data_IF_338496106463
#
_entry.id   IF_338496106463
#
_cell.length_a   1.000
_cell.length_b   1.000
_cell.length_c   1.000
_cell.angle_alpha   90.00
_cell.angle_beta   90.00
_cell.angle_gamma   90.00
#
_symmetry.space_group_name_H-M   'P 1'
#
loop_
_entity.id
_entity.type
_entity.pdbx_description
1 polymer ?
#
# COMPACT_ATOMS: atom_id res chain seq x y z
N UNK A 1 4.23 59.88 -50.76
CA UNK A 1 3.63 58.60 -50.24
C UNK A 1 4.07 58.11 -49.05
N UNK A 2 3.65 58.27 -47.67
CA UNK A 2 4.19 57.95 -46.60
C UNK A 2 3.77 56.52 -46.59
N UNK A 3 4.54 55.61 -46.61
CA UNK A 3 4.16 54.15 -46.27
C UNK A 3 4.12 53.54 -44.32
N UNK A 4 2.54 53.64 -44.58
CA UNK A 4 2.12 53.08 -43.54
C UNK A 4 2.69 51.58 -43.00
N UNK A 5 3.74 50.96 -42.48
CA UNK A 5 4.26 50.12 -41.70
C UNK A 5 3.08 49.69 -40.59
N UNK A 6 1.86 49.10 -41.31
CA UNK A 6 0.84 47.97 -40.32
C UNK A 6 1.49 46.53 -39.60
N UNK A 7 1.74 47.01 -38.39
CA UNK A 7 2.37 46.41 -37.27
C UNK A 7 1.27 44.95 -36.85
N UNK A 8 1.16 44.18 -38.13
CA UNK A 8 0.59 42.75 -37.35
C UNK A 8 1.09 42.41 -36.21
N UNK A 9 0.08 42.59 -35.21
CA UNK A 9 0.48 41.87 -34.18
C UNK A 9 0.13 40.76 -34.57
N UNK A 10 1.70 39.86 -34.25
CA UNK A 10 1.20 38.36 -34.78
C UNK A 10 0.77 37.75 -33.30
N UNK A 11 -0.71 37.53 -32.75
CA UNK A 11 -1.01 37.11 -31.89
C UNK A 11 -0.40 35.61 -31.65
N UNK A 12 0.53 35.20 -30.90
CA UNK A 12 1.32 33.76 -30.70
C UNK A 12 0.13 32.75 -30.06
N UNK A 13 0.20 31.66 -30.88
CA UNK A 13 -0.81 30.45 -30.40
C UNK A 13 -0.80 30.18 -29.12
N UNK A 14 -2.08 30.05 -28.43
CA UNK A 14 -2.27 30.19 -26.64
C UNK A 14 -1.19 28.92 -26.32
N UNK A 15 -0.78 27.75 -27.23
CA UNK A 15 -0.16 26.53 -26.14
C UNK A 15 1.34 27.30 -26.34
N UNK A 16 1.62 28.45 -26.92
CA UNK A 16 2.67 28.53 -26.89
C UNK A 16 3.15 29.23 -25.27
N UNK A 17 2.22 29.66 -24.51
CA UNK A 17 2.42 30.37 -23.38
C UNK A 17 2.56 29.62 -22.20
N UNK A 18 3.67 29.62 -21.43
CA UNK A 18 4.13 28.32 -20.12
C UNK A 18 3.30 28.42 -19.25
N UNK A 19 2.03 29.31 -19.21
CA UNK A 19 0.99 29.16 -18.16
C UNK A 19 0.19 28.03 -18.13
N UNK A 20 -0.27 27.78 -19.87
CA UNK A 20 -1.14 27.02 -20.23
C UNK A 20 -0.31 25.83 -19.75
N UNK A 21 0.18 25.57 -19.67
CA UNK A 21 1.54 23.80 -19.48
C UNK A 21 1.15 24.00 -18.14
N UNK A 22 1.43 24.98 -17.43
CA UNK A 22 1.24 25.05 -15.40
C UNK A 22 -0.25 24.52 -14.66
N UNK A 23 -1.51 24.98 -15.85
CA UNK A 23 -3.00 25.10 -15.80
C UNK A 23 -2.96 23.12 -16.36
N UNK A 24 -2.54 22.66 -17.19
CA UNK A 24 -2.25 21.20 -17.78
C UNK A 24 -2.39 20.02 -16.72
N UNK A 25 -1.03 20.69 -16.77
CA UNK A 25 0.17 20.09 -15.29
C UNK A 25 -0.87 19.46 -14.39
N UNK A 26 -1.82 20.54 -13.36
CA UNK A 26 -2.03 19.74 -12.63
C UNK A 26 -3.08 18.95 -12.55
N UNK A 27 -3.87 18.94 -13.45
CA UNK A 27 -4.75 17.35 -13.62
C UNK A 27 -4.11 16.33 -14.18
N UNK A 28 -3.14 16.44 -15.23
CA UNK A 28 -2.21 15.85 -15.89
C UNK A 28 -1.46 15.00 -14.40
N UNK A 29 -0.72 15.51 -13.82
CA UNK A 29 0.30 14.58 -12.43
C UNK A 29 -0.65 13.89 -11.81
N UNK A 30 -1.36 14.35 -11.55
CA UNK A 30 -2.88 13.01 -10.67
C UNK A 30 -3.59 11.70 -11.47
N UNK A 31 -3.24 12.28 -12.77
CA UNK A 31 -4.10 10.65 -13.83
C UNK A 31 -2.47 10.33 -14.21
N UNK A 32 -1.75 10.61 -14.06
CA UNK A 32 -0.24 9.88 -13.82
C UNK A 32 -0.16 8.90 -12.52
N UNK A 33 -0.36 9.93 -11.30
CA UNK A 33 -0.01 8.89 -10.54
C UNK A 33 -1.22 7.53 -9.70
N UNK A 34 -2.15 7.97 -10.54
CA UNK A 34 -3.63 6.96 -10.15
C UNK A 34 -3.12 5.72 -11.03
N UNK A 35 -2.30 5.59 -12.13
CA UNK A 35 -1.84 4.25 -13.11
C UNK A 35 -0.74 4.17 -12.25
N UNK A 36 0.33 4.68 -11.58
CA UNK A 36 1.63 4.21 -10.90
C UNK A 36 0.88 3.62 -9.72
N UNK A 37 -0.13 4.21 -8.93
CA UNK A 37 -0.96 3.55 -8.15
C UNK A 37 -1.39 2.22 -8.76
N UNK A 38 -2.10 2.43 -9.31
CA UNK A 38 -2.70 0.86 -10.34
C UNK A 38 -1.90 -0.12 -10.34
N UNK A 39 -0.72 0.38 -11.21
CA UNK A 39 0.30 -0.70 -11.50
C UNK A 39 1.10 -0.78 -10.27
N UNK A 40 1.26 -0.37 -9.25
CA UNK A 40 1.87 -1.04 -7.97
C UNK A 40 0.59 -2.15 -7.09
N UNK A 41 -0.33 -1.64 -7.53
CA UNK A 41 -1.33 -2.42 -7.05
C UNK A 41 -1.78 -4.17 -7.87
N UNK A 42 -1.36 -3.79 -8.97
CA UNK A 42 -1.34 -4.88 -10.48
C UNK A 42 -0.21 -6.08 -9.66
N UNK A 43 1.11 -4.99 -9.73
CA UNK A 43 2.14 -6.01 -9.80
C UNK A 43 2.73 -6.39 -8.24
N UNK A 44 2.61 -5.55 -6.91
CA UNK A 44 2.83 -5.62 -5.33
C UNK A 44 2.10 -6.66 -5.16
N UNK A 45 1.82 -7.90 -6.04
CA UNK A 45 0.99 -8.95 -4.72
C UNK A 45 1.81 -9.18 -3.60
N UNK A 46 1.92 -9.14 -2.64
CA UNK A 46 2.13 -9.60 -1.95
C UNK A 46 2.49 -11.26 -1.68
N UNK A 47 2.93 -12.27 -2.23
CA UNK A 47 3.10 -13.50 -2.25
C UNK A 47 2.34 -14.33 -1.23
N UNK A 48 1.18 -14.60 -1.55
CA UNK A 48 0.34 -15.51 -0.37
C UNK A 48 1.28 -16.40 0.17
N UNK A 49 1.25 -16.28 1.00
CA UNK A 49 1.79 -16.71 2.38
C UNK A 49 1.30 -18.55 2.44
N UNK A 50 1.46 -18.66 1.57
CA UNK A 50 1.25 -20.39 1.54
C UNK A 50 1.27 -21.45 2.68
N UNK A 51 0.41 -21.94 3.52
CA UNK A 51 0.49 -22.51 4.96
C UNK A 51 1.43 -23.33 5.39
N UNK A 52 1.91 -23.97 3.82
CA UNK A 52 3.83 -24.23 3.95
C UNK A 52 4.99 -23.48 4.21
N UNK A 53 4.86 -22.47 3.72
CA UNK A 53 5.89 -21.72 4.17
C UNK A 53 5.72 -21.02 5.54
N UNK A 54 4.67 -20.51 5.98
CA UNK A 54 4.46 -20.52 7.34
C UNK A 54 4.85 -21.58 8.16
N UNK A 55 4.66 -22.91 7.69
CA UNK A 55 5.30 -23.78 8.35
C UNK A 55 6.57 -24.19 8.19
N UNK A 56 7.36 -24.00 7.38
CA UNK A 56 8.36 -23.69 7.37
C UNK A 56 9.24 -22.93 7.76
N UNK A 57 9.18 -21.45 8.09
CA UNK A 57 9.49 -20.74 8.66
C UNK A 57 9.24 -21.01 10.86
N UNK A 58 7.88 -21.38 11.21
CA UNK A 58 7.95 -21.94 12.10
C UNK A 58 8.37 -22.69 12.68
N UNK A 59 8.94 -24.12 11.96
CA UNK A 59 10.12 -24.87 12.21
C UNK A 59 11.62 -24.76 12.23
N UNK A 60 11.60 -22.99 11.66
CA UNK A 60 12.96 -22.93 11.78
C UNK A 60 12.93 -21.93 13.07
N UNK A 61 12.06 -21.54 13.34
CA UNK A 61 11.62 -20.04 14.54
C UNK A 61 11.09 -21.55 15.87
N UNK A 62 10.91 -22.29 15.93
CA UNK A 62 10.33 -22.89 17.05
C UNK A 62 12.02 -23.72 17.63
N UNK A 63 12.78 -23.71 16.43
CA UNK A 63 14.12 -24.37 16.67
C UNK A 63 15.04 -22.95 17.58
N UNK A 64 13.97 -21.88 17.16
CA UNK A 64 15.23 -20.86 17.98
C UNK A 64 14.44 -20.18 19.05
N UNK A 65 12.90 -20.53 19.46
CA UNK A 65 11.95 -19.57 20.40
C UNK A 65 10.93 -21.09 20.99
N UNK A 66 11.60 -21.46 21.60
CA UNK A 66 10.66 -22.28 23.00
C UNK A 66 10.04 -21.13 24.10
N UNK A 67 9.52 -20.24 23.50
CA UNK A 67 8.78 -19.03 24.08
C UNK A 67 7.35 -19.16 23.40
N UNK A 68 5.92 -19.79 24.12
CA UNK A 68 4.82 -20.09 23.81
C UNK A 68 3.95 -18.58 23.26
N UNK A 69 3.25 -18.14 22.40
CA UNK A 69 2.22 -17.27 22.40
C UNK A 69 1.86 -16.22 23.59
N UNK A 70 2.66 -15.27 24.20
CA UNK A 70 2.04 -14.49 25.03
C UNK A 70 0.30 -13.79 24.81
N UNK A 71 -0.35 -14.44 23.52
CA UNK A 71 -1.45 -14.23 22.90
C UNK A 71 -2.12 -14.86 24.43
N UNK A 72 -2.26 -16.34 24.37
CA UNK A 72 -3.34 -16.58 25.18
C UNK A 72 -3.34 -16.16 26.68
N UNK A 73 -2.62 -15.23 27.22
CA UNK A 73 -2.86 -14.85 28.74
C UNK A 73 -3.23 -13.83 28.98
N UNK A 74 -4.07 -13.11 27.48
CA UNK A 74 -4.86 -11.72 27.78
C UNK A 74 -6.06 -11.78 27.66
N UNK A 75 -6.62 -12.45 27.55
CA UNK A 75 -7.78 -12.87 28.12
C UNK A 75 -8.32 -13.81 29.04
N UNK A 76 -7.71 -14.74 29.45
CA UNK A 76 -8.09 -16.15 30.50
C UNK A 76 -7.66 -14.90 31.87
N UNK A 77 -7.59 -13.70 32.00
CA UNK A 77 -7.12 -12.90 33.40
C UNK A 77 -8.35 -12.57 33.74
N UNK A 78 -9.38 -12.11 32.85
CA UNK A 78 -10.82 -11.76 33.31
C UNK A 78 -11.90 -12.64 33.67
N UNK A 79 -11.68 -13.73 33.56
CA UNK A 79 -12.64 -14.78 33.89
C UNK A 79 -12.39 -15.72 35.20
N UNK A 80 -12.02 -15.54 36.23
CA UNK A 80 -11.21 -16.01 37.52
C UNK A 80 -11.98 -17.17 37.96
N UNK A 81 -11.87 -18.26 37.09
CA UNK A 81 -11.92 -19.87 37.78
C UNK A 81 -10.86 -20.57 36.73
N UNK A 82 -9.97 -21.03 37.14
CA UNK A 82 -9.21 -22.30 36.48
C UNK A 82 -10.13 -23.48 36.14
N UNK A 83 -10.00 -24.06 35.26
CA UNK A 83 -10.21 -25.13 34.49
C UNK A 83 -9.60 -26.42 35.62
N UNK A 84 -10.71 -26.67 36.68
CA UNK A 84 -9.94 -28.38 37.40
C UNK A 84 -9.20 -29.27 36.29
N UNK A 85 -8.24 -29.88 36.27
CA UNK A 85 -7.66 -31.09 35.13
C UNK A 85 -8.94 -31.71 34.96
N UNK A 86 -9.45 -32.00 34.67
CA UNK A 86 -10.50 -33.55 34.65
C UNK A 86 -9.99 -34.31 34.23
N UNK A 87 -9.68 -35.27 35.49
CA UNK A 87 -9.10 -36.28 35.79
C UNK A 87 -9.97 -37.84 35.87
N UNK A 88 -10.56 -37.63 34.29
CA UNK A 88 -11.01 -38.64 33.91
C UNK A 88 -11.13 -39.02 32.35
N UNK A 89 -10.09 -39.41 32.05
CA UNK A 89 -10.50 -40.69 31.03
C UNK A 89 -8.79 -41.34 30.61
N UNK A 90 -8.99 -42.67 30.81
CA UNK A 90 -8.17 -43.81 29.99
C UNK A 90 -8.16 -45.14 30.82
N UNK A 91 -9.10 -46.05 30.26
CA UNK A 91 -9.08 -46.43 29.06
C UNK A 91 -10.88 -46.88 29.40
#
# INVERSE_FOLDING_TARGET
>A
MSNSTDSKSTKQPWWSYGHVWLVISGPLVVVVASFITFYLAAHGQDPVLTQSNVEADLKTLDARTTLAPAMQARNHAATGTLPSPDSNKKP
#
